data_IF_660853429556
#
_entry.id   IF_660853429556
#
_cell.length_a   1.000
_cell.length_b   1.000
_cell.length_c   1.000
_cell.angle_alpha   90.00
_cell.angle_beta   90.00
_cell.angle_gamma   90.00
#
_symmetry.space_group_name_H-M   'P 1'
#
loop_
_entity.id
_entity.type
_entity.pdbx_description
1 polymer ?
#
# COMPACT_ATOMS: atom_id res chain seq x y z
N UNK A 1 -15.86 0.65 5.14
CA UNK A 1 -14.53 -0.48 4.93
C UNK A 1 -13.57 0.39 6.46
N UNK A 2 -13.20 -0.89 7.01
CA UNK A 2 -12.38 -0.24 8.14
C UNK A 2 -10.76 0.01 8.50
N UNK A 3 -10.64 0.49 7.30
CA UNK A 3 -9.65 1.46 7.02
C UNK A 3 -9.53 2.31 6.11
N UNK A 4 -8.43 3.30 5.79
CA UNK A 4 -8.41 4.10 4.60
C UNK A 4 -8.14 3.36 3.60
N UNK A 5 -8.49 4.29 1.79
CA UNK A 5 -8.26 3.43 0.93
C UNK A 5 -7.36 2.63 0.54
N UNK A 6 -6.89 1.86 0.10
CA UNK A 6 -5.45 1.13 -0.18
C UNK A 6 -5.27 1.69 -1.69
N UNK A 7 -4.85 2.23 -2.04
CA UNK A 7 -4.20 3.20 -3.25
C UNK A 7 -2.57 2.74 -3.49
N UNK A 8 -1.98 1.98 -2.54
CA UNK A 8 -0.60 1.77 -3.36
C UNK A 8 -0.28 0.45 -2.50
N UNK A 9 0.87 -0.50 -3.36
CA UNK A 9 0.79 -2.06 -3.42
C UNK A 9 1.93 -1.89 -1.95
N UNK A 10 2.18 -2.67 -1.41
CA UNK A 10 2.68 -3.18 -0.18
C UNK A 10 4.18 -3.57 -0.54
N UNK A 11 5.59 -3.24 -0.26
CA UNK A 11 6.37 -3.78 -0.53
C UNK A 11 7.39 -4.48 0.95
N UNK A 12 6.62 -4.27 2.13
CA UNK A 12 7.18 -5.09 3.02
C UNK A 12 6.61 -6.40 3.30
N UNK A 13 6.24 -7.03 2.76
CA UNK A 13 5.89 -8.11 3.02
C UNK A 13 4.07 -8.96 2.60
N UNK A 14 3.36 -8.03 2.56
CA UNK A 14 2.17 -8.55 2.28
C UNK A 14 1.62 -8.16 1.05
N UNK A 15 1.10 -9.34 0.35
CA UNK A 15 0.96 -9.74 -1.05
C UNK A 15 -0.24 -8.86 -1.36
N UNK A 16 -0.26 -7.74 -2.09
CA UNK A 16 -0.76 -6.94 -2.61
C UNK A 16 -0.82 -6.38 -4.18
N UNK A 17 -2.20 -6.69 -5.30
CA UNK A 17 -1.97 -5.91 -6.87
C UNK A 17 -1.13 -5.00 -6.83
N UNK A 18 -0.93 -5.13 -8.43
CA UNK A 18 -0.26 -3.96 -8.59
C UNK A 18 -1.00 -2.62 -8.40
N UNK A 19 -0.32 -1.30 -8.43
CA UNK A 19 -1.29 0.00 -8.45
C UNK A 19 -2.22 0.01 -9.72
N UNK A 20 -2.27 -0.14 -11.20
CA UNK A 20 -3.38 0.18 -11.91
C UNK A 20 -4.62 -1.26 -11.35
N UNK A 21 -3.77 -2.29 -10.64
CA UNK A 21 -5.21 -3.37 -10.43
C UNK A 21 -5.82 -2.66 -8.96
N UNK A 22 -5.40 -2.01 -8.14
CA UNK A 22 -5.98 -1.48 -7.19
C UNK A 22 -7.77 -0.41 -7.91
N UNK A 23 -8.37 -0.57 -7.01
CA UNK A 23 -9.41 0.40 -7.29
C UNK A 23 -9.07 1.91 -7.15
N UNK A 24 -9.12 2.37 -5.75
CA UNK A 24 -8.38 3.35 -4.84
C UNK A 24 -7.64 4.10 -5.65
N UNK A 25 -6.71 3.63 -6.15
CA UNK A 25 -5.56 3.94 -7.14
C UNK A 25 -6.21 4.49 -8.25
N UNK A 26 -7.07 4.60 -8.58
CA UNK A 26 -7.61 4.49 -10.38
C UNK A 26 -9.05 5.25 -10.33
N UNK A 27 -9.84 5.47 -9.04
CA UNK A 27 -10.97 5.97 -9.11
C UNK A 27 -11.70 6.29 -7.30
N UNK A 28 -12.21 7.39 -7.47
CA UNK A 28 -12.97 7.98 -6.02
C UNK A 28 -14.08 7.19 -6.22
N UNK A 29 -14.57 7.78 -4.65
CA UNK A 29 -15.32 6.59 -3.38
C UNK A 29 -16.67 7.01 -4.64
N UNK A 30 -17.25 7.62 -5.41
CA UNK A 30 -18.34 7.88 -5.95
C UNK A 30 -18.16 6.81 -7.13
N UNK A 31 -17.14 6.31 -8.08
CA UNK A 31 -16.56 5.54 -8.94
C UNK A 31 -16.58 4.18 -8.56
N UNK A 32 -15.82 4.12 -7.40
CA UNK A 32 -15.98 2.49 -6.83
C UNK A 32 -17.13 2.14 -6.32
N UNK A 33 -18.32 3.15 -5.62
CA UNK A 33 -19.31 2.71 -5.01
C UNK A 33 -20.33 2.24 -6.55
N UNK A 34 -20.34 2.95 -7.48
CA UNK A 34 -21.24 2.55 -8.99
C UNK A 34 -20.25 1.32 -9.37
N UNK A 35 -19.22 0.89 -9.13
CA UNK A 35 -18.54 -0.15 -9.89
C UNK A 35 -18.69 -1.73 -8.87
N UNK A 36 -18.57 -1.05 -7.44
CA UNK A 36 -19.28 -2.54 -6.75
C UNK A 36 -20.77 -2.63 -6.65
N UNK A 37 -21.52 -1.62 -6.80
CA UNK A 37 -23.10 -1.79 -6.74
C UNK A 37 -23.44 -1.61 -5.48
N UNK A 38 -23.12 -0.93 -5.07
CA UNK A 38 -23.76 -0.37 -3.29
C UNK A 38 -24.14 0.85 -3.12
N UNK A 39 -25.23 1.40 -2.48
CA UNK A 39 -25.94 2.72 -2.49
C UNK A 39 -24.71 3.75 -1.51
N UNK A 40 -23.94 3.50 -0.85
CA UNK A 40 -23.09 4.20 -0.46
C UNK A 40 -21.81 3.53 0.00
N UNK A 41 -20.22 3.85 -0.25
CA UNK A 41 -19.11 3.39 0.19
C UNK A 41 -18.37 4.55 0.62
N UNK A 42 -17.94 4.47 2.10
CA UNK A 42 -17.36 5.17 3.05
C UNK A 42 -16.14 4.55 3.31
N UNK A 43 -14.79 5.28 4.09
CA UNK A 43 -13.32 4.52 4.70
C UNK A 43 -12.96 5.34 5.79
N UNK A 44 -12.60 5.21 6.83
CA UNK A 44 -12.13 5.50 8.06
C UNK A 44 -11.02 6.38 7.62
N UNK A 45 -10.85 7.44 7.84
CA UNK A 45 -9.58 8.21 7.95
C UNK A 45 -8.20 8.05 8.22
N UNK A 46 -7.31 8.44 7.50
CA UNK A 46 -5.42 8.02 8.60
C UNK A 46 -5.60 8.20 9.92
N UNK A 47 -6.36 9.68 10.39
CA UNK A 47 -5.91 9.39 11.19
C UNK A 47 -6.94 8.92 12.45
N UNK A 48 -8.26 8.40 11.74
CA UNK A 48 -9.10 8.01 12.68
C UNK A 48 -8.68 5.99 12.75
N UNK A 49 -7.69 5.77 11.59
CA UNK A 49 -6.71 4.26 12.02
C UNK A 49 -5.53 4.37 13.24
N UNK A 50 -5.12 5.75 13.04
CA UNK A 50 -4.31 6.18 14.21
C UNK A 50 -4.62 6.47 15.32
N UNK A 51 -5.90 6.73 15.74
CA UNK A 51 -6.81 6.92 16.86
C UNK A 51 -7.52 5.59 17.56
N UNK A 52 -7.65 4.73 16.40
CA UNK A 52 -8.26 3.33 16.95
C UNK A 52 -6.77 2.40 17.18
N UNK A 53 -5.73 2.59 16.45
CA UNK A 53 -4.87 1.34 17.11
C UNK A 53 -3.98 2.21 18.46
N UNK A 54 -3.56 3.38 18.09
CA UNK A 54 -3.00 3.98 19.37
C UNK A 54 -3.22 5.19 20.67
N UNK A 55 -4.86 5.57 19.64
CA UNK A 55 -5.05 7.19 20.74
C UNK A 55 -4.18 8.43 20.62
N UNK A 56 -3.91 7.90 18.96
CA UNK A 56 -2.95 9.18 18.59
C UNK A 56 -3.44 9.55 17.36
N UNK A 57 -2.95 11.18 16.75
CA UNK A 57 -3.28 11.28 15.56
C UNK A 57 -1.92 10.95 14.56
N UNK A 58 -1.57 10.79 13.28
CA UNK A 58 -0.50 10.59 12.78
C UNK A 58 0.24 11.93 12.85
N UNK A 59 1.73 11.30 12.82
CA UNK A 59 2.45 12.40 13.03
C UNK A 59 2.99 12.10 11.53
N UNK A 60 3.10 13.47 10.63
CA UNK A 60 3.53 13.42 9.15
C UNK A 60 5.09 13.53 9.13
N UNK A 61 6.41 13.84 10.15
CA UNK A 61 7.01 13.84 10.25
C UNK A 61 8.03 12.28 10.41
N UNK A 62 7.28 12.07 11.78
CA UNK A 62 7.47 10.67 11.56
C UNK A 62 6.84 9.49 12.19
N UNK A 63 6.17 9.08 10.91
CA UNK A 63 5.19 8.00 11.15
C UNK A 63 5.34 7.26 12.01
N UNK A 64 4.59 6.67 12.57
CA UNK A 64 4.48 5.73 14.00
C UNK A 64 4.24 4.15 13.15
N UNK A 65 3.30 3.91 12.70
CA UNK A 65 3.26 3.11 12.17
C UNK A 65 3.36 3.01 10.73
N UNK A 66 3.79 1.64 9.83
CA UNK A 66 3.83 1.50 8.19
C UNK A 66 2.46 1.52 7.95
N UNK A 67 2.41 2.75 7.03
CA UNK A 67 1.06 3.19 6.24
C UNK A 67 1.04 3.66 5.11
N UNK A 68 2.13 3.23 4.03
CA UNK A 68 2.34 3.66 3.03
C UNK A 68 1.72 2.66 1.80
N UNK A 69 0.68 2.07 2.36
CA UNK A 69 -0.57 1.36 1.67
C UNK A 69 -1.34 2.29 1.35
N UNK A 70 -1.82 3.54 1.79
CA UNK A 70 -2.39 4.44 1.97
C UNK A 70 -2.27 5.73 1.51
N UNK A 71 -0.50 6.17 2.44
CA UNK A 71 0.10 7.06 2.12
C UNK A 71 0.54 7.59 0.99
N UNK A 72 1.16 6.79 0.47
CA UNK A 72 2.35 6.19 -0.65
C UNK A 72 3.68 6.91 0.42
N UNK A 73 4.00 6.97 1.39
CA UNK A 73 4.93 7.67 1.98
C UNK A 73 5.61 6.40 3.09
N UNK A 74 6.50 6.09 2.03
CA UNK A 74 7.81 4.57 2.21
C UNK A 74 8.76 5.07 3.39
N UNK A 75 8.80 4.50 4.44
CA UNK A 75 9.65 4.89 5.21
C UNK A 75 11.04 4.27 5.07
N UNK A 76 11.31 3.22 4.17
CA UNK A 76 12.54 2.73 3.70
C UNK A 76 12.56 2.78 2.34
N UNK A 77 13.26 3.54 1.58
CA UNK A 77 13.58 3.92 -0.30
C UNK A 77 13.73 2.15 -0.77
N UNK A 78 12.85 2.45 -1.17
CA UNK A 78 12.38 0.88 -2.41
C UNK A 78 13.38 1.05 -3.44
N UNK A 79 14.93 1.06 -3.14
CA UNK A 79 15.65 0.80 -4.07
C UNK A 79 15.93 -0.28 -5.13
N UNK A 80 15.23 -0.99 -5.25
CA UNK A 80 14.80 -2.50 -6.13
C UNK A 80 13.88 -1.60 -7.39
N UNK A 81 12.97 -1.01 -6.95
CA UNK A 81 11.68 -0.45 -7.42
C UNK A 81 12.45 1.08 -8.44
N UNK A 82 13.53 1.51 -7.94
CA UNK A 82 14.10 2.80 -8.15
C UNK A 82 15.06 2.63 -9.04
N UNK A 83 16.06 1.79 -8.73
CA UNK A 83 17.09 1.47 -9.30
C UNK A 83 17.21 0.23 -10.32
N UNK A 84 15.91 -0.29 -10.42
CA UNK A 84 14.88 -1.46 -11.33
C UNK A 84 16.37 -2.66 -10.70
N UNK A 85 15.01 -3.85 -10.98
CA UNK A 85 15.78 -5.01 -10.47
C UNK A 85 17.07 -5.39 -11.10
N UNK A 86 18.36 -5.65 -10.57
CA UNK A 86 18.97 -5.89 -11.06
C UNK A 86 18.65 -7.77 -11.83
N UNK A 87 19.06 -8.41 -13.17
CA UNK A 87 18.59 -8.92 -13.83
C UNK A 87 19.07 -10.24 -13.16
N UNK A 88 17.78 -11.13 -13.05
CA UNK A 88 18.01 -12.60 -12.01
C UNK A 88 18.65 -13.61 -12.94
N UNK A 89 19.59 -13.63 -13.26
CA UNK A 89 20.60 -14.42 -13.27
C UNK A 89 21.61 -14.83 -12.24
N UNK A 90 21.07 -15.43 -11.10
CA UNK A 90 21.93 -16.11 -10.05
C UNK A 90 21.59 -17.73 -10.89
N UNK A 91 22.15 -18.22 -11.73
CA UNK A 91 22.87 -19.42 -11.72
C UNK A 91 23.60 -20.08 -10.82
N UNK A 92 22.58 -20.59 -9.88
CA UNK A 92 22.53 -21.43 -9.34
C UNK A 92 22.58 -23.24 -9.10
N UNK A 93 23.40 -22.90 -10.35
CA UNK A 93 23.49 -24.65 -11.41
C UNK A 93 25.32 -24.59 -11.52
N UNK A 94 26.43 -24.76 -10.57
CA UNK A 94 27.66 -24.52 -11.03
C UNK A 94 28.23 -25.06 -9.98
N UNK A 95 27.89 -26.75 -9.66
CA UNK A 95 28.46 -26.97 -8.66
C UNK A 95 27.85 -28.66 -7.79
N UNK A 96 27.48 -29.77 -8.23
CA UNK A 96 28.78 -30.94 -8.29
C UNK A 96 28.55 -31.95 -8.71
N UNK A 97 29.39 -32.18 -9.79
CA UNK A 97 29.63 -33.49 -10.36
C UNK A 97 29.64 -34.74 -9.97
#
# INVERSE_FOLDING_TARGET
IASPPTANPCYYGVDTPDRDELMAANMDIPAMARQIGVDSLAFISIDGLYQAVGGVNRDDGQPQYCDACFTNDYPVSLVDLLEGRPSAQLSLLAEHS
#
